data_IF_660177046896
#
_entry.id   IF_660177046896
#
_cell.length_a   1.000
_cell.length_b   1.000
_cell.length_c   1.000
_cell.angle_alpha   90.00
_cell.angle_beta   90.00
_cell.angle_gamma   90.00
#
_symmetry.space_group_name_H-M   'P 1'
#
loop_
_entity.id
_entity.type
_entity.pdbx_description
1 polymer ?
#
# COMPACT_ATOMS: atom_id res chain seq x y z
N UNK A 1 -12.23 28.24 33.85
CA UNK A 1 -11.33 28.33 32.60
C UNK A 1 -12.21 27.59 31.46
N UNK A 2 -11.36 27.22 30.25
CA UNK A 2 -11.87 26.36 29.32
C UNK A 2 -10.60 25.95 28.35
N UNK A 3 -10.42 24.62 28.46
CA UNK A 3 -9.68 23.39 27.27
C UNK A 3 -10.93 23.63 26.14
N UNK A 4 -9.45 22.87 24.85
CA UNK A 4 -9.96 22.22 23.46
C UNK A 4 -10.10 20.75 23.73
N UNK A 5 -11.09 21.03 22.68
CA UNK A 5 -10.80 19.05 22.71
C UNK A 5 -11.34 18.74 21.14
N UNK A 6 -10.49 18.07 20.62
CA UNK A 6 -10.55 17.49 19.16
C UNK A 6 -11.26 16.40 18.92
N UNK A 7 -11.94 16.49 17.97
CA UNK A 7 -12.83 15.27 17.54
C UNK A 7 -12.44 14.77 15.91
N UNK A 8 -12.82 13.48 15.79
CA UNK A 8 -13.30 13.22 14.50
C UNK A 8 -14.92 12.91 14.18
N UNK A 9 -15.51 13.20 13.42
CA UNK A 9 -16.72 12.88 12.99
C UNK A 9 -17.02 12.26 11.86
N UNK A 10 -17.86 11.04 11.67
CA UNK A 10 -18.20 10.60 10.38
C UNK A 10 -19.55 10.53 10.66
N UNK A 11 -20.41 9.62 9.65
CA UNK A 11 -21.81 9.50 9.39
C UNK A 11 -22.83 9.27 10.52
N UNK A 12 -22.33 8.31 11.30
CA UNK A 12 -23.11 7.38 12.61
C UNK A 12 -21.78 7.46 13.71
N UNK A 13 -21.23 8.23 14.02
CA UNK A 13 -20.17 8.35 15.03
C UNK A 13 -19.46 9.15 14.82
N UNK A 14 -18.44 9.50 16.20
CA UNK A 14 -17.69 10.65 16.90
C UNK A 14 -17.00 9.93 17.56
N UNK A 15 -15.31 10.25 17.62
CA UNK A 15 -14.30 9.85 18.08
C UNK A 15 -13.95 11.20 19.20
N UNK A 16 -13.75 11.32 20.47
CA UNK A 16 -12.67 12.15 21.14
C UNK A 16 -10.99 12.05 21.06
N UNK A 17 -10.84 12.88 20.38
CA UNK A 17 -8.79 12.32 20.12
C UNK A 17 -8.06 12.93 21.62
N UNK A 18 -9.16 13.53 22.71
CA UNK A 18 -8.64 13.90 23.41
C UNK A 18 -8.09 15.73 23.64
N UNK A 19 -8.23 16.03 25.00
CA UNK A 19 -7.92 17.06 25.43
C UNK A 19 -6.50 18.06 25.12
N UNK A 20 -6.94 19.28 24.37
CA UNK A 20 -5.41 20.02 23.75
C UNK A 20 -5.47 21.27 24.48
N UNK A 21 -3.80 21.52 24.98
CA UNK A 21 -4.47 22.56 25.86
C UNK A 21 -2.91 23.65 24.64
N UNK A 22 -2.65 24.63 23.93
CA UNK A 22 -1.59 25.38 23.36
C UNK A 22 -1.20 26.19 24.40
N UNK A 23 0.18 25.72 24.05
CA UNK A 23 0.78 26.84 24.74
C UNK A 23 0.26 28.40 24.54
N UNK A 24 1.75 29.65 25.72
CA UNK A 24 1.38 30.86 25.05
C UNK A 24 1.48 31.50 24.01
N UNK A 25 2.36 30.66 22.97
CA UNK A 25 2.01 31.15 21.95
C UNK A 25 0.82 30.55 20.85
N UNK A 26 0.15 30.09 21.36
CA UNK A 26 -1.12 29.61 20.60
C UNK A 26 -0.53 28.39 19.79
N UNK A 27 0.75 27.37 20.44
CA UNK A 27 0.66 26.21 19.85
C UNK A 27 0.62 24.52 20.70
N UNK A 28 0.76 23.74 19.90
CA UNK A 28 0.85 22.45 20.76
C UNK A 28 0.26 20.97 20.07
N UNK A 29 0.51 20.30 20.77
CA UNK A 29 0.92 18.71 19.43
C UNK A 29 -0.34 17.97 20.55
N UNK A 30 -1.19 17.07 20.03
CA UNK A 30 -1.81 16.30 20.19
C UNK A 30 -1.14 14.68 18.88
N UNK A 31 -0.88 13.86 20.03
CA UNK A 31 -0.93 12.53 19.07
C UNK A 31 -2.22 11.73 19.85
N UNK A 32 -2.77 11.06 18.56
CA UNK A 32 -3.98 9.70 18.52
C UNK A 32 -3.31 9.12 18.32
N UNK A 33 -3.77 7.31 18.85
CA UNK A 33 -3.72 6.30 18.27
C UNK A 33 -4.55 5.70 18.76
N UNK A 34 -5.30 4.85 17.61
CA UNK A 34 -6.79 4.18 17.87
C UNK A 34 -6.39 2.91 18.64
N UNK A 35 -6.90 2.67 19.81
CA UNK A 35 -6.36 1.21 20.59
C UNK A 35 -7.13 0.10 20.27
N UNK A 36 -8.24 -0.23 19.44
CA UNK A 36 -8.44 -1.12 18.38
C UNK A 36 -7.94 -0.84 17.03
N UNK A 37 -6.74 -0.21 16.97
CA UNK A 37 -6.05 -0.29 15.68
C UNK A 37 -6.91 0.09 14.10
N UNK A 38 -8.04 0.54 14.18
CA UNK A 38 -9.03 1.00 13.47
C UNK A 38 -8.14 2.13 12.47
N UNK A 39 -8.32 2.10 11.52
CA UNK A 39 -7.73 3.00 10.58
C UNK A 39 -8.75 4.42 10.34
N UNK A 40 -8.42 5.60 10.88
CA UNK A 40 -9.35 6.37 10.86
C UNK A 40 -10.19 7.13 9.50
N UNK A 41 -9.40 6.96 8.52
CA UNK A 41 -9.32 7.21 7.31
C UNK A 41 -10.93 6.54 6.63
N UNK A 42 -11.01 5.42 7.30
CA UNK A 42 -12.03 4.55 6.94
C UNK A 42 -13.50 5.27 7.42
N UNK A 43 -13.40 5.42 8.56
CA UNK A 43 -15.02 5.74 9.05
C UNK A 43 -15.14 7.33 9.49
N UNK A 44 -13.97 8.71 9.44
CA UNK A 44 -14.38 10.33 9.51
C UNK A 44 -14.29 10.68 8.79
N UNK A 45 -15.19 11.60 8.49
CA UNK A 45 -15.39 12.51 7.69
C UNK A 45 -14.88 13.99 7.58
N UNK A 46 -15.11 14.71 8.78
CA UNK A 46 -14.62 15.39 9.66
C UNK A 46 -13.66 16.12 11.01
N UNK A 47 -13.04 16.64 10.87
CA UNK A 47 -12.65 17.08 12.19
C UNK A 47 -12.91 18.34 12.66
N UNK A 48 -13.35 18.83 14.09
CA UNK A 48 -13.72 19.54 14.75
C UNK A 48 -12.75 19.51 16.10
N UNK A 49 -13.27 21.13 16.45
CA UNK A 49 -12.33 21.68 17.91
C UNK A 49 -12.92 22.28 18.81
N UNK A 50 -13.23 22.30 19.45
CA UNK A 50 -14.70 21.91 20.74
C UNK A 50 -13.73 22.99 21.35
N UNK A 51 -14.66 24.29 22.71
CA UNK A 51 -14.17 24.78 23.75
C UNK A 51 -15.05 24.41 24.20
N UNK A 52 -14.13 23.44 25.74
CA UNK A 52 -14.56 22.66 26.50
C UNK A 52 -14.61 23.29 27.74
N UNK A 53 -15.73 23.13 29.04
CA UNK A 53 -15.55 23.81 30.75
C UNK A 53 -14.07 23.00 30.71
N UNK A 54 -13.21 23.95 31.77
CA UNK A 54 -12.52 22.98 32.30
C UNK A 54 -12.85 21.86 33.57
N UNK A 55 -14.00 21.81 33.81
CA UNK A 55 -14.50 20.81 34.57
C UNK A 55 -15.85 19.42 33.77
N UNK A 56 -15.81 19.38 32.60
CA UNK A 56 -16.18 18.78 31.92
C UNK A 56 -15.04 17.69 31.55
N UNK A 57 -16.32 16.21 31.86
CA UNK A 57 -15.62 15.37 31.57
C UNK A 57 -16.64 14.27 31.23
N UNK A 58 -17.38 15.11 30.37
CA UNK A 58 -18.55 14.68 29.56
C UNK A 58 -18.21 13.80 28.44
N UNK A 59 -19.01 12.65 27.67
CA UNK A 59 -18.48 12.11 26.53
C UNK A 59 -18.63 13.06 25.31
N UNK A 60 -19.82 13.88 25.25
CA UNK A 60 -19.85 14.52 24.64
C UNK A 60 -19.18 15.98 24.40
N UNK A 61 -19.56 16.90 22.89
CA UNK A 61 -18.67 17.66 23.28
C UNK A 61 -19.41 18.73 23.26
N UNK A 62 -19.33 19.91 24.15
CA UNK A 62 -19.96 21.39 24.15
C UNK A 62 -20.63 21.80 24.06
N UNK A 63 -20.42 21.86 22.10
CA UNK A 63 -21.37 22.35 21.28
C UNK A 63 -20.66 23.35 20.36
N UNK A 64 -19.89 23.95 21.23
CA UNK A 64 -18.83 25.49 21.08
C UNK A 64 -17.78 25.20 20.32
N UNK A 65 -18.02 25.32 18.89
CA UNK A 65 -17.37 25.05 17.99
C UNK A 65 -16.04 26.15 17.55
N UNK A 66 -14.88 25.90 18.07
CA UNK A 66 -13.43 26.45 17.95
C UNK A 66 -12.87 26.52 16.13
N UNK A 67 -13.29 25.30 15.47
CA UNK A 67 -12.81 25.32 14.66
C UNK A 67 -13.30 24.04 13.99
N UNK A 68 -14.12 23.71 12.25
CA UNK A 68 -14.27 22.76 12.12
C UNK A 68 -13.22 22.85 10.67
N UNK A 69 -13.42 21.34 9.95
CA UNK A 69 -13.37 21.29 8.82
C UNK A 69 -13.26 19.95 8.11
N UNK A 70 -14.38 19.79 7.40
CA UNK A 70 -14.83 18.40 5.96
C UNK A 70 -13.36 17.90 5.66
N UNK A 71 -13.54 16.76 5.48
CA UNK A 71 -12.13 16.18 4.48
C UNK A 71 -13.08 16.42 2.79
N UNK A 72 -11.87 16.79 2.09
CA UNK A 72 -12.52 16.85 0.38
C UNK A 72 -13.24 15.47 0.10
N UNK A 73 -14.53 15.36 -0.45
CA UNK A 73 -15.60 14.64 -0.24
C UNK A 73 -14.66 13.53 -1.52
N UNK A 74 -14.87 13.92 -2.77
CA UNK A 74 -14.46 13.41 -3.83
C UNK A 74 -13.10 13.21 -3.44
N UNK A 75 -12.05 13.53 -3.19
CA UNK A 75 -10.68 13.04 -3.06
C UNK A 75 -10.63 12.54 -1.92
N UNK A 76 -11.21 11.91 -1.10
CA UNK A 76 -11.63 11.08 0.43
C UNK A 76 -11.53 9.96 -0.28
N UNK A 77 -12.43 9.67 -1.02
CA UNK A 77 -12.71 8.60 -1.96
C UNK A 77 -12.11 7.62 -2.31
N UNK A 78 -10.91 8.57 -2.94
CA UNK A 78 -9.49 8.06 -3.77
C UNK A 78 -8.39 7.46 -2.71
N UNK A 79 -8.27 8.16 -1.53
CA UNK A 79 -7.36 7.86 -0.60
C UNK A 79 -7.54 7.02 0.31
N UNK A 80 -9.14 7.05 0.44
CA UNK A 80 -9.63 5.60 0.65
C UNK A 80 -9.43 4.17 0.05
N UNK A 81 -9.48 4.28 -0.89
CA UNK A 81 -9.16 3.39 -1.76
C UNK A 81 -6.98 3.19 -1.86
N UNK A 82 -6.95 3.93 -1.53
CA UNK A 82 -5.05 3.94 -1.57
C UNK A 82 -4.68 3.34 -0.10
N UNK A 83 -5.82 4.01 0.87
CA UNK A 83 -4.71 3.95 2.27
C UNK A 83 -5.65 2.96 3.36
N UNK A 84 -6.95 2.28 3.48
CA UNK A 84 -7.72 1.91 3.79
C UNK A 84 -8.22 0.60 3.40
N UNK A 85 -9.25 0.48 2.26
CA UNK A 85 -9.70 -0.71 1.34
C UNK A 85 -10.23 -0.39 -0.41
N UNK A 86 -9.78 -1.61 -0.51
CA UNK A 86 -10.60 -1.19 -1.71
C UNK A 86 -11.56 -2.90 -2.15
N UNK A 87 -12.63 -2.62 -2.97
CA UNK A 87 -13.37 -3.89 -2.21
C UNK A 87 -13.12 -5.02 -3.64
N UNK A 88 -11.97 -4.82 -4.76
CA UNK A 88 -11.70 -5.63 -5.64
C UNK A 88 -10.53 -6.59 -5.34
N UNK A 89 -9.51 -6.21 -4.13
CA UNK A 89 -8.54 -6.92 -3.69
C UNK A 89 -8.78 -7.75 -2.88
N UNK A 90 -8.04 -9.21 -2.58
CA UNK A 90 -8.20 -9.69 -1.30
C UNK A 90 -8.28 -9.54 0.15
N UNK A 91 -9.47 -10.04 0.53
CA UNK A 91 -9.72 -9.25 2.35
C UNK A 91 -9.66 -7.67 2.01
N UNK A 92 -10.37 -7.23 0.76
CA UNK A 92 -10.25 -5.77 0.87
C UNK A 92 -9.76 -4.88 1.31
N UNK A 93 -8.20 -5.81 1.07
CA UNK A 93 -6.62 -4.55 1.49
C UNK A 93 -6.84 -3.14 0.40
N UNK A 94 -6.21 -2.26 1.25
CA UNK A 94 -5.57 -0.63 0.90
C UNK A 94 -4.80 -1.55 -0.46
N UNK A 95 -4.70 -0.87 -1.67
CA UNK A 95 -4.09 -0.66 -2.92
C UNK A 95 -2.51 -0.57 -2.78
N UNK A 96 -2.49 0.25 -1.88
CA UNK A 96 -0.86 0.53 -1.08
C UNK A 96 -0.51 -0.58 -0.62
N UNK A 97 -1.12 -1.15 0.24
CA UNK A 97 -0.59 -1.47 1.16
C UNK A 97 -0.44 -3.45 0.59
N UNK A 98 -1.66 -3.93 -0.30
CA UNK A 98 -1.43 -4.74 -1.42
C UNK A 98 -0.25 -4.58 -2.56
N UNK A 99 0.12 -3.58 -3.28
CA UNK A 99 1.11 -3.34 -3.64
C UNK A 99 2.75 -3.62 -3.15
N UNK A 100 2.82 -2.92 -1.77
CA UNK A 100 3.97 -3.58 -1.11
C UNK A 100 4.23 -4.61 -0.53
N UNK A 101 2.65 -5.34 -0.37
CA UNK A 101 3.36 -6.65 0.22
C UNK A 101 3.59 -7.64 -0.61
N UNK A 102 2.88 -7.53 -1.87
CA UNK A 102 3.52 -8.51 -2.81
C UNK A 102 5.01 -8.31 -3.64
N UNK A 103 5.26 -6.84 -3.46
CA UNK A 103 6.75 -6.52 -4.05
C UNK A 103 7.33 -7.17 -2.72
N UNK A 104 7.24 -6.79 -1.58
CA UNK A 104 8.06 -7.49 -0.56
C UNK A 104 7.83 -9.23 -0.51
N UNK A 105 7.23 -9.81 -0.85
CA UNK A 105 6.91 -11.10 -0.67
C UNK A 105 7.88 -11.71 -2.13
N UNK A 106 7.70 -10.91 -3.10
CA UNK A 106 8.68 -11.48 -4.35
C UNK A 106 10.34 -11.33 -3.83
N UNK A 107 10.28 -10.05 -3.15
CA UNK A 107 11.92 -10.02 -2.17
C UNK A 107 12.37 -11.06 -1.48
N UNK A 108 11.65 -11.11 -0.89
CA UNK A 108 11.72 -12.29 -0.24
C UNK A 108 11.88 -13.55 -0.17
N UNK A 109 11.42 -14.37 -1.70
CA UNK A 109 11.28 -15.18 -2.55
C UNK A 109 12.87 -15.13 -3.02
N UNK A 110 13.43 -14.19 -3.61
CA UNK A 110 14.06 -13.82 -4.38
C UNK A 110 15.65 -13.88 -3.81
N UNK A 111 15.47 -14.09 -2.57
CA UNK A 111 16.92 -13.88 -1.09
C UNK A 111 16.65 -15.60 -1.20
N UNK A 112 15.91 -16.26 -0.71
CA UNK A 112 15.15 -17.76 -0.14
C UNK A 112 15.62 -18.46 -1.72
N UNK A 113 15.65 -17.86 -2.88
CA UNK A 113 16.36 -18.98 -4.32
C UNK A 113 17.45 -18.45 -3.85
N UNK A 114 18.16 -17.41 -3.65
CA UNK A 114 19.87 -17.23 -3.82
C UNK A 114 20.09 -18.39 -2.67
N UNK A 115 19.72 -18.35 -1.37
CA UNK A 115 20.12 -19.44 -0.59
C UNK A 115 19.57 -20.73 -1.01
N UNK A 116 18.90 -21.02 -1.55
CA UNK A 116 18.31 -22.65 -1.88
C UNK A 116 19.41 -22.96 -3.44
N UNK A 117 19.52 -21.97 -3.72
CA UNK A 117 20.67 -21.93 -5.34
C UNK A 117 22.26 -22.33 -4.42
N UNK A 118 22.88 -21.46 -3.33
CA UNK A 118 23.85 -21.33 -3.08
C UNK A 118 24.19 -22.98 -2.18
N UNK A 119 23.13 -23.64 -1.97
CA UNK A 119 23.10 -25.13 -0.99
C UNK A 119 23.02 -26.16 -2.34
N UNK A 120 22.87 -25.80 -3.24
CA UNK A 120 22.94 -26.94 -4.51
C UNK A 120 21.01 -27.46 -4.92
N UNK A 121 20.21 -26.55 -4.33
CA UNK A 121 18.98 -27.21 -3.88
C UNK A 121 18.20 -26.76 -4.78
N UNK A 122 17.95 -27.16 -6.53
CA UNK A 122 17.01 -26.57 -7.91
C UNK A 122 16.08 -26.64 -7.47
N UNK A 123 15.04 -28.02 -6.50
CA UNK A 123 13.41 -27.79 -6.88
C UNK A 123 12.92 -26.61 -6.40
N UNK A 124 13.51 -26.27 -5.12
CA UNK A 124 12.81 -24.96 -3.93
C UNK A 124 13.62 -23.79 -5.36
N UNK A 125 14.02 -23.07 -6.02
CA UNK A 125 14.69 -22.50 -6.75
C UNK A 125 13.22 -22.08 -7.71
N UNK A 126 12.47 -23.46 -8.71
CA UNK A 126 11.85 -23.08 -9.39
C UNK A 126 10.84 -23.34 -9.17
N UNK A 127 10.19 -23.39 -7.40
CA UNK A 127 8.92 -23.64 -6.96
C UNK A 127 8.82 -21.60 -6.53
N UNK A 128 9.53 -21.26 -5.80
CA UNK A 128 10.02 -19.93 -5.36
C UNK A 128 9.52 -19.51 -6.73
N UNK A 129 10.42 -19.21 -8.08
CA UNK A 129 10.39 -18.74 -9.23
C UNK A 129 8.60 -18.86 -9.81
N UNK A 130 8.34 -19.71 -9.98
CA UNK A 130 7.10 -19.59 -10.23
C UNK A 130 5.60 -18.97 -9.28
N UNK A 131 6.21 -19.15 -7.78
CA UNK A 131 5.11 -18.61 -6.66
C UNK A 131 5.26 -16.84 -7.22
N UNK A 132 6.20 -16.55 -7.16
CA UNK A 132 7.01 -15.10 -7.52
C UNK A 132 6.03 -14.27 -9.11
N UNK A 133 6.29 -15.61 -9.89
CA UNK A 133 5.51 -15.00 -11.08
C UNK A 133 4.05 -15.14 -11.31
N UNK A 134 3.63 -15.97 -10.62
CA UNK A 134 2.27 -16.25 -10.62
C UNK A 134 2.11 -15.07 -9.58
N UNK A 135 2.56 -14.62 -8.28
CA UNK A 135 2.15 -12.84 -7.62
C UNK A 135 2.43 -11.89 -8.88
N UNK A 136 3.14 -12.13 -9.59
CA UNK A 136 3.37 -10.91 -10.17
C UNK A 136 2.54 -10.52 -11.18
N UNK A 137 1.51 -12.19 -12.16
CA UNK A 137 0.94 -11.48 -13.20
C UNK A 137 -0.53 -11.84 -12.82
N UNK A 138 -0.99 -12.55 -12.10
CA UNK A 138 -2.39 -12.61 -11.25
C UNK A 138 -2.80 -14.07 -11.49
N UNK A 139 -3.80 -14.06 -10.96
CA UNK A 139 -4.90 -15.53 -11.14
C UNK A 139 -5.69 -15.09 -12.58
N UNK A 140 -5.91 -14.52 -13.10
CA UNK A 140 -6.72 -14.13 -14.07
C UNK A 140 -6.11 -13.74 -15.40
N UNK A 141 -4.82 -14.02 -15.18
CA UNK A 141 -4.04 -13.75 -16.41
C UNK A 141 -3.44 -14.76 -17.14
N UNK A 142 -2.84 -15.12 -18.56
CA UNK A 142 -3.04 -15.91 -19.39
C UNK A 142 -1.84 -16.99 -18.62
N UNK A 143 -0.77 -16.37 -18.22
CA UNK A 143 0.54 -16.17 -17.55
C UNK A 143 0.69 -17.11 -16.07
N UNK A 144 -0.72 -16.70 -15.68
CA UNK A 144 -0.78 -17.64 -14.64
C UNK A 144 -0.99 -19.35 -14.70
N UNK A 145 0.25 -20.01 -14.29
CA UNK A 145 0.25 -21.47 -14.27
C UNK A 145 1.34 -22.27 -13.59
N UNK A 146 1.20 -23.57 -13.29
CA UNK A 146 2.15 -24.72 -13.08
C UNK A 146 3.72 -24.48 -13.72
N UNK A 147 4.59 -23.46 -13.24
CA UNK A 147 5.58 -23.48 -13.99
C UNK A 147 6.77 -24.42 -14.01
N UNK A 148 6.92 -24.64 -12.63
CA UNK A 148 7.75 -26.30 -12.60
C UNK A 148 7.27 -27.48 -12.56
N UNK A 149 5.85 -27.69 -12.84
CA UNK A 149 5.19 -28.92 -13.56
C UNK A 149 5.41 -29.81 -12.52
N UNK A 150 4.93 -29.18 -11.03
CA UNK A 150 4.85 -30.43 -9.67
C UNK A 150 3.27 -30.85 -9.88
N UNK A 151 2.18 -29.76 -10.40
CA UNK A 151 0.84 -30.15 -10.70
C UNK A 151 0.29 -29.28 -9.93
N UNK A 152 1.02 -28.25 -9.05
CA UNK A 152 -0.20 -27.45 -8.86
C UNK A 152 0.41 -25.91 -9.24
N UNK A 153 -0.82 -25.06 -8.64
CA UNK A 153 -0.46 -23.77 -9.11
C UNK A 153 -0.33 -22.92 -7.96
N UNK A 154 1.15 -21.91 -7.73
CA UNK A 154 1.14 -21.67 -6.47
C UNK A 154 1.59 -19.89 -6.75
N UNK A 155 0.60 -18.97 -5.84
CA UNK A 155 -0.27 -19.02 -4.96
C UNK A 155 -1.25 -19.58 -5.23
N UNK A 156 -2.20 -19.71 -4.55
CA UNK A 156 -3.43 -20.64 -5.45
C UNK A 156 -4.54 -18.92 -5.79
N UNK A 157 -4.29 -18.26 -5.19
CA UNK A 157 -5.06 -17.15 -5.62
C UNK A 157 -3.92 -15.57 -5.87
N UNK A 158 -3.99 -14.98 -6.57
CA UNK A 158 -3.45 -13.85 -6.87
C UNK A 158 -4.17 -13.06 -7.18
N UNK A 159 -4.35 -11.53 -7.16
CA UNK A 159 -4.02 -9.94 -7.81
C UNK A 159 -3.20 -9.98 -8.30
N UNK A 160 -2.10 -9.84 -8.80
CA UNK A 160 -1.60 -9.35 -9.69
C UNK A 160 -0.81 -8.07 -9.78
N UNK A 161 0.45 -8.06 -9.68
CA UNK A 161 0.93 -6.31 -9.82
C UNK A 161 1.19 -6.10 -11.02
N UNK A 162 0.36 -6.87 -12.47
CA UNK A 162 0.37 -5.97 -13.66
C UNK A 162 -0.68 -6.45 -13.64
N UNK A 163 -1.32 -6.07 -15.12
CA UNK A 163 -2.32 -6.18 -15.28
C UNK A 163 -3.25 -8.01 -15.23
N UNK A 164 -4.12 -8.50 -14.70
CA UNK A 164 -4.75 -9.51 -14.34
C UNK A 164 -5.51 -9.93 -15.14
N UNK A 165 -5.46 -10.42 -16.32
CA UNK A 165 -6.02 -10.57 -17.67
C UNK A 165 -6.62 -8.94 -18.09
N UNK A 166 -7.73 -8.37 -18.06
CA UNK A 166 -8.62 -7.55 -18.41
C UNK A 166 -8.86 -6.24 -17.12
N UNK A 167 -8.22 -6.79 -15.77
CA UNK A 167 -8.26 -6.56 -15.02
C UNK A 167 -7.12 -5.31 -14.22
N UNK A 168 -6.96 -4.38 -13.58
CA UNK A 168 -5.91 -3.48 -13.13
C UNK A 168 -5.62 -4.25 -12.23
N UNK A 169 -3.90 -4.83 -12.00
CA UNK A 169 -2.88 -5.20 -10.95
C UNK A 169 -2.83 -4.19 -10.81
N UNK A 170 -2.45 -4.08 -9.26
CA UNK A 170 -1.88 -3.72 -8.56
C UNK A 170 -1.22 -2.08 -8.94
N UNK A 171 -0.32 -2.00 -9.39
CA UNK A 171 0.59 -1.45 -9.93
C UNK A 171 -0.36 -0.08 -10.88
N UNK A 172 -1.25 -0.25 -11.33
CA UNK A 172 -2.24 0.53 -12.39
C UNK A 172 -3.18 0.83 -11.64
N UNK A 173 -3.84 0.08 -10.59
CA UNK A 173 -5.08 0.33 -9.35
C UNK A 173 -4.35 1.41 -8.89
N UNK A 174 -3.16 1.44 -8.28
CA UNK A 174 -2.51 2.25 -7.46
C UNK A 174 -2.27 3.72 -8.09
N UNK A 175 -1.73 3.65 -9.54
CA UNK A 175 -1.66 4.93 -10.37
C UNK A 175 -2.92 5.47 -10.43
N UNK A 176 -4.06 4.63 -10.83
CA UNK A 176 -4.90 5.73 -11.23
C UNK A 176 -5.93 6.01 -10.28
N UNK A 177 -5.94 5.05 -9.02
CA UNK A 177 -6.27 6.14 -7.79
C UNK A 177 -5.88 7.14 -7.61
N UNK A 178 -4.37 7.38 -7.61
CA UNK A 178 -3.90 8.59 -6.98
C UNK A 178 -4.05 9.76 -8.36
N UNK A 179 -3.96 9.14 -9.69
CA UNK A 179 -4.43 10.25 -10.68
C UNK A 179 -5.49 11.02 -10.12
N UNK A 180 -6.61 9.92 -10.00
CA UNK A 180 -8.25 10.13 -9.48
C UNK A 180 -7.77 11.42 -8.16
N UNK A 181 -7.33 11.10 -7.24
CA UNK A 181 -7.48 11.57 -6.10
C UNK A 181 -6.54 13.58 -6.62
N UNK A 182 -5.81 13.57 -7.17
CA UNK A 182 -4.89 14.70 -7.52
C UNK A 182 -6.02 15.55 -8.43
N UNK A 183 -7.11 15.13 -9.32
CA UNK A 183 -7.91 15.34 -10.39
C UNK A 183 -9.14 15.28 -9.63
N UNK A 184 -9.61 15.61 -8.67
CA UNK A 184 -10.49 15.92 -7.68
C UNK A 184 -10.85 17.34 -7.37
N UNK A 185 -12.36 17.52 -8.11
CA UNK A 185 -12.41 19.52 -8.04
C UNK A 185 -12.57 20.03 -6.70
N UNK A 186 -11.89 19.04 -5.29
CA UNK A 186 -12.06 19.51 -4.30
C UNK A 186 -9.95 18.94 -3.57
N UNK A 187 -9.75 18.39 -4.26
CA UNK A 187 -8.13 18.04 -4.02
C UNK A 187 -7.21 18.89 -3.37
N UNK A 188 -6.77 18.86 -1.85
CA UNK A 188 -5.97 19.48 -1.23
C UNK A 188 -4.62 19.76 -2.04
N UNK A 189 -3.88 20.16 -1.69
CA UNK A 189 -2.64 20.57 -1.78
C UNK A 189 -1.52 19.80 -1.23
N UNK A 190 -2.11 18.95 -0.33
CA UNK A 190 -1.31 17.57 0.58
C UNK A 190 -1.64 16.28 -0.52
N UNK A 191 -2.82 16.63 -0.79
CA UNK A 191 -3.16 15.01 -2.09
C UNK A 191 -2.66 15.38 -2.89
N UNK A 192 -2.54 16.36 -3.97
CA UNK A 192 -2.01 16.72 -5.00
C UNK A 192 -0.17 16.19 -4.99
N UNK A 193 0.48 17.04 -3.70
CA UNK A 193 2.21 16.58 -3.33
C UNK A 193 2.04 15.22 -3.33
N UNK A 194 1.23 14.53 -2.56
CA UNK A 194 1.66 13.22 -2.19
C UNK A 194 0.96 12.60 -3.35
N UNK A 195 -0.11 12.53 -3.89
CA UNK A 195 -0.52 11.64 -5.10
C UNK A 195 0.41 12.00 -6.59
N UNK A 196 0.97 13.07 -6.61
CA UNK A 196 2.14 12.44 -7.72
C UNK A 196 3.06 12.30 -7.33
N UNK A 197 3.50 11.69 -5.68
CA UNK A 197 5.14 10.96 -5.80
C UNK A 197 4.44 9.28 -5.67
N UNK A 198 3.23 9.49 -5.00
CA UNK A 198 2.78 8.10 -5.55
C UNK A 198 2.62 7.90 -6.86
N UNK A 199 2.38 8.35 -8.07
CA UNK A 199 2.50 8.28 -9.22
C UNK A 199 3.90 7.60 -9.85
N UNK A 200 4.53 8.90 -9.25
CA UNK A 200 5.98 8.54 -9.77
C UNK A 200 6.70 7.33 -9.28
N UNK A 201 6.35 7.25 -7.88
CA UNK A 201 7.01 5.55 -7.34
C UNK A 201 6.12 4.32 -8.29
N UNK A 202 5.07 4.72 -8.61
CA UNK A 202 4.44 3.27 -9.35
C UNK A 202 4.63 3.17 -11.12
N UNK A 203 4.96 5.01 -11.46
CA UNK A 203 5.92 4.37 -13.07
C UNK A 203 7.11 3.82 -13.05
N UNK A 204 7.75 4.28 -11.96
CA UNK A 204 9.36 3.55 -11.76
C UNK A 204 8.70 1.99 -11.72
N UNK A 205 8.08 1.34 -10.38
CA UNK A 205 7.81 0.37 -10.50
C UNK A 205 7.50 -0.23 -11.79
N UNK A 206 6.10 0.12 -12.46
CA UNK A 206 6.03 -0.21 -14.42
C UNK A 206 6.82 -0.27 -15.17
N UNK A 207 8.14 0.71 -14.88
CA UNK A 207 9.34 0.48 -15.95
C UNK A 207 10.17 -0.56 -15.68
N UNK A 208 10.34 -1.12 -14.24
CA UNK A 208 11.41 -2.41 -13.56
C UNK A 208 10.18 -4.00 -13.88
N UNK A 209 8.80 -4.05 -13.92
CA UNK A 209 8.26 -5.08 -13.40
C UNK A 209 8.27 -5.63 -14.54
N UNK A 210 9.07 -5.28 -16.07
CA UNK A 210 8.86 -6.23 -17.36
C UNK A 210 10.28 -6.60 -16.97
N UNK A 211 11.07 -6.46 -16.65
CA UNK A 211 12.59 -6.66 -16.29
C UNK A 211 12.44 -8.07 -15.19
N UNK A 212 11.59 -7.89 -14.07
CA UNK A 212 11.33 -8.67 -13.05
C UNK A 212 10.74 -10.07 -13.49
N UNK A 213 9.60 -10.07 -14.75
CA UNK A 213 8.91 -10.96 -15.15
C UNK A 213 10.20 -11.97 -16.08
N UNK A 214 10.93 -11.13 -16.70
CA UNK A 214 12.31 -11.36 -17.68
C UNK A 214 12.99 -12.48 -16.83
N UNK A 215 13.58 -11.92 -15.64
CA UNK A 215 14.31 -12.74 -14.39
C UNK A 215 13.77 -13.58 -13.89
N UNK A 216 12.79 -13.88 -13.64
CA UNK A 216 12.02 -14.81 -13.03
C UNK A 216 11.35 -15.79 -14.18
N UNK A 217 11.39 -15.86 -15.52
CA UNK A 217 10.98 -16.65 -16.67
C UNK A 217 12.95 -17.27 -16.77
N UNK A 218 13.69 -16.47 -16.59
CA UNK A 218 15.15 -17.26 -16.97
C UNK A 218 15.32 -17.85 -16.22
N UNK A 219 14.96 -17.84 -14.84
CA UNK A 219 15.55 -18.77 -13.56
C UNK A 219 14.60 -19.86 -13.72
N UNK A 220 13.10 -20.42 -14.44
CA UNK A 220 12.72 -20.69 -14.63
C UNK A 220 12.89 -22.11 -15.96
N UNK A 221 13.26 -21.62 -16.78
CA UNK A 221 13.82 -22.15 -17.89
C UNK A 221 15.35 -22.14 -18.35
N UNK A 222 15.96 -22.10 -16.90
CA UNK A 222 17.87 -22.07 -16.87
C UNK A 222 17.94 -23.56 -16.81
N UNK A 223 18.85 -24.21 -18.00
CA UNK A 223 19.23 -25.52 -17.80
C UNK A 223 20.89 -25.09 -17.48
N UNK A 224 21.69 -23.75 -17.31
CA UNK A 224 22.82 -23.55 -16.78
C UNK A 224 22.65 -22.90 -15.42
N UNK A 225 23.51 -23.50 -14.43
CA UNK A 225 23.96 -23.48 -13.26
C UNK A 225 24.27 -21.32 -12.98
N UNK A 226 25.58 -21.09 -14.29
CA UNK A 226 26.05 -20.08 -13.97
C UNK A 226 25.10 -18.91 -14.64
N UNK A 227 23.91 -19.34 -15.49
CA UNK A 227 22.79 -18.31 -15.71
C UNK A 227 21.88 -18.22 -14.58
N UNK A 228 21.37 -19.62 -14.06
CA UNK A 228 20.66 -19.38 -13.03
C UNK A 228 21.07 -18.08 -11.54
N UNK A 229 22.03 -18.61 -11.56
CA UNK A 229 22.83 -17.98 -10.53
C UNK A 229 23.26 -16.08 -11.13
N UNK A 230 23.00 -16.11 -12.60
CA UNK A 230 23.57 -14.77 -12.38
C UNK A 230 21.96 -13.94 -12.44
N UNK A 231 20.73 -14.54 -12.89
CA UNK A 231 19.11 -14.04 -13.08
C UNK A 231 18.70 -14.04 -11.31
N UNK A 232 19.07 -15.06 -10.70
CA UNK A 232 18.89 -14.88 -9.07
C UNK A 232 19.34 -13.75 -8.85
N UNK A 233 21.03 -13.31 -8.84
CA UNK A 233 21.60 -12.12 -8.14
C UNK A 233 20.77 -11.12 -8.49
N UNK A 234 20.61 -10.67 -9.86
CA UNK A 234 20.17 -9.73 -10.51
C UNK A 234 18.83 -9.14 -10.68
N UNK A 235 17.62 -10.56 -10.23
CA UNK A 235 16.36 -10.56 -9.24
C UNK A 235 16.23 -10.00 -7.89
N UNK A 236 17.29 -10.15 -6.78
CA UNK A 236 17.63 -9.80 -5.74
C UNK A 236 17.60 -8.65 -5.85
N UNK A 237 18.59 -8.19 -6.56
CA UNK A 237 19.08 -6.33 -6.96
C UNK A 237 17.64 -5.72 -7.35
N UNK A 238 17.23 -6.36 -8.30
CA UNK A 238 15.70 -5.46 -9.11
C UNK A 238 14.80 -4.97 -7.82
N UNK A 239 14.61 -6.59 -6.77
CA UNK A 239 13.53 -6.30 -6.26
C UNK A 239 13.82 -5.29 -5.38
N UNK A 240 15.15 -5.49 -4.63
CA UNK A 240 15.36 -4.42 -3.54
C UNK A 240 15.34 -2.62 -4.13
N UNK A 241 16.01 -2.62 -5.56
CA UNK A 241 15.65 -1.65 -6.09
C UNK A 241 13.98 -1.35 -5.72
N UNK A 242 12.74 -2.08 -6.36
CA UNK A 242 11.15 -1.84 -6.09
C UNK A 242 10.89 -1.33 -5.06
N UNK A 243 11.76 -1.77 -3.95
CA UNK A 243 10.87 -1.53 -1.80
C UNK A 243 11.76 -0.15 -1.82
N UNK A 244 13.10 0.05 -2.32
CA UNK A 244 14.03 1.34 -1.59
C UNK A 244 14.15 2.44 -1.90
N UNK A 245 13.39 1.92 -3.73
CA UNK A 245 14.57 3.20 -4.72
C UNK A 245 15.91 2.93 -5.11
N UNK A 246 16.28 3.66 -5.97
CA UNK A 246 17.37 3.97 -6.32
C UNK A 246 18.13 5.48 -6.17
N UNK A 247 19.14 5.47 -4.73
CA UNK A 247 19.90 6.46 -4.32
C UNK A 247 20.29 6.88 -5.50
N UNK A 248 20.10 8.17 -5.64
CA UNK A 248 20.59 9.69 -6.56
C UNK A 248 21.74 9.74 -6.36
N UNK A 249 22.98 9.37 -6.59
CA UNK A 249 24.13 10.06 -5.79
C UNK A 249 24.15 11.02 -6.57
#
# INVERSE_FOLDING_TARGET
GSQYEIWLTGSDERVSLGIFAPDENGKGELTFSDPDGVNLLSRYDEFEITIEPDSDTGPEPSGLIAYSFALPAEGLLHVRYLLSTFSKTPDKNALVQGLYVNIKQIADLAKEMQSAFENGDQEPVQQKAEFALNLLVGAKSADYKDWNGDGQTEPRASYGLLLNGSEFGYIQAVHTEADYTINTADATEYMVVNGEVVKTCTQNISLWAPDLRKLLLEIINSTSDANMSESIRDLVALTDQMLNGIDLD
#
